data_IF_311837326265
#
_entry.id   IF_311837326265
#
_cell.length_a   1.000
_cell.length_b   1.000
_cell.length_c   1.000
_cell.angle_alpha   90.00
_cell.angle_beta   90.00
_cell.angle_gamma   90.00
#
_symmetry.space_group_name_H-M   'P 1'
#
loop_
_entity.id
_entity.type
_entity.pdbx_description
1 polymer ?
#
# COMPACT_ATOMS: atom_id res chain seq x y z
N UNK A 1 16.46 -7.54 -1.62
CA UNK A 1 15.10 -8.08 -2.03
C UNK A 1 13.97 -9.10 -1.44
N UNK A 2 15.11 -9.90 -0.94
CA UNK A 2 14.66 -10.94 -0.37
C UNK A 2 13.30 -10.36 1.90
N UNK A 3 13.85 -9.42 2.18
CA UNK A 3 13.70 -8.87 3.10
C UNK A 3 12.54 -7.82 2.88
N UNK A 4 12.07 -7.40 1.41
CA UNK A 4 11.03 -6.91 1.66
C UNK A 4 9.91 -8.09 0.46
N UNK A 5 10.38 -8.58 -0.05
CA UNK A 5 9.53 -9.72 -0.65
C UNK A 5 8.62 -10.65 1.33
N UNK A 6 9.60 -10.59 1.44
CA UNK A 6 8.79 -11.60 3.04
C UNK A 6 7.84 -10.47 3.23
N UNK A 7 8.07 -8.59 3.95
CA UNK A 7 7.39 -7.91 4.33
C UNK A 7 5.93 -8.06 3.57
N UNK A 8 6.33 -7.86 2.07
CA UNK A 8 4.60 -7.62 1.17
C UNK A 8 3.53 -8.75 1.02
N UNK A 9 4.02 -10.11 1.71
CA UNK A 9 3.74 -11.52 1.38
C UNK A 9 3.52 -11.55 2.48
N UNK A 10 3.65 -11.13 3.87
CA UNK A 10 3.37 -11.28 5.20
C UNK A 10 1.70 -10.44 5.20
N UNK A 11 2.04 -8.78 4.26
CA UNK A 11 0.62 -8.26 4.38
C UNK A 11 -0.54 -9.10 3.77
N UNK A 12 -0.04 -9.64 2.44
CA UNK A 12 -1.22 -10.49 1.65
C UNK A 12 -1.61 -11.63 2.30
N UNK A 13 -0.61 -12.42 2.48
CA UNK A 13 -1.07 -14.09 3.14
C UNK A 13 -1.87 -14.06 4.10
N UNK A 14 -1.72 -12.88 5.45
CA UNK A 14 -3.14 -13.51 6.15
C UNK A 14 -4.51 -12.61 5.48
N UNK A 15 -4.72 -12.09 4.91
CA UNK A 15 -5.89 -11.72 4.56
C UNK A 15 -6.49 -12.52 4.31
N UNK A 16 -5.77 -13.63 3.31
CA UNK A 16 -6.94 -14.87 2.94
C UNK A 16 -6.74 -15.70 4.35
N UNK A 17 -6.13 -16.24 5.06
CA UNK A 17 -6.61 -16.48 6.35
C UNK A 17 -7.59 -16.16 7.35
N UNK A 18 -8.10 -14.31 6.91
CA UNK A 18 -8.74 -14.47 8.33
C UNK A 18 -10.17 -15.01 8.37
N UNK A 19 -10.56 -15.91 7.08
CA UNK A 19 -11.80 -16.46 7.64
C UNK A 19 -11.36 -17.00 8.81
N UNK A 20 -10.56 -18.01 8.60
CA UNK A 20 -9.97 -19.33 9.02
C UNK A 20 -9.76 -18.83 10.80
N UNK A 21 -9.23 -18.04 10.85
CA UNK A 21 -8.32 -17.25 11.63
C UNK A 21 -9.86 -16.89 13.25
N UNK A 22 -10.57 -16.10 12.39
CA UNK A 22 -12.20 -15.79 12.79
C UNK A 22 -12.64 -16.72 13.51
N UNK A 23 -12.88 -18.08 12.69
CA UNK A 23 -13.33 -19.07 13.08
C UNK A 23 -13.14 -20.25 14.21
N UNK A 24 -11.47 -20.15 14.31
CA UNK A 24 -10.92 -21.13 15.38
C UNK A 24 -10.79 -20.13 16.28
N UNK A 25 -11.19 -18.75 16.73
CA UNK A 25 -11.17 -17.57 17.83
C UNK A 25 -12.65 -17.16 18.04
N UNK A 26 -13.62 -17.65 17.21
CA UNK A 26 -14.76 -17.09 17.03
C UNK A 26 -15.05 -15.40 17.45
N UNK A 27 -14.02 -14.79 16.65
CA UNK A 27 -14.08 -13.13 17.05
C UNK A 27 -13.94 -12.67 15.85
N UNK A 28 -14.92 -12.33 14.84
CA UNK A 28 -15.50 -12.42 13.67
C UNK A 28 -15.22 -10.48 13.63
N UNK A 29 -15.77 -9.80 14.03
CA UNK A 29 -15.95 -8.47 14.86
C UNK A 29 -14.47 -8.07 14.47
N UNK A 30 -13.56 -8.87 14.88
CA UNK A 30 -12.22 -7.80 15.73
C UNK A 30 -10.72 -8.50 14.28
N UNK A 31 -11.35 -9.48 13.69
CA UNK A 31 -10.64 -10.29 13.05
C UNK A 31 -9.80 -9.07 11.92
N UNK A 32 -10.43 -7.73 11.21
CA UNK A 32 -10.12 -6.94 11.07
C UNK A 32 -8.48 -6.08 11.60
N UNK A 33 -8.70 -6.05 12.78
CA UNK A 33 -7.44 -5.44 13.67
C UNK A 33 -6.29 -5.95 13.02
N UNK A 34 -6.20 -7.22 13.33
CA UNK A 34 -4.71 -8.24 12.79
C UNK A 34 -4.46 -7.55 11.47
N UNK A 35 -5.36 -6.80 10.73
CA UNK A 35 -4.29 -6.59 9.14
C UNK A 35 -4.19 -5.09 10.04
N UNK A 36 -4.99 -3.68 10.05
CA UNK A 36 -4.80 -2.76 10.59
C UNK A 36 -3.63 -2.71 11.54
N UNK A 37 -3.81 -3.30 12.37
CA UNK A 37 -2.74 -3.03 13.40
C UNK A 37 -1.04 -3.18 12.81
N UNK A 38 -1.06 -4.26 12.06
CA UNK A 38 0.49 -4.23 10.97
C UNK A 38 0.61 -3.46 10.63
N UNK A 39 -0.45 -2.64 9.62
CA UNK A 39 -0.31 -1.27 8.62
C UNK A 39 -0.01 -0.07 9.25
N UNK A 40 -0.63 -0.15 10.58
CA UNK A 40 -0.21 1.44 11.84
C UNK A 40 1.23 0.97 11.90
N UNK A 41 1.41 0.00 12.64
CA UNK A 41 2.92 -0.14 13.09
C UNK A 41 3.99 -0.08 12.16
N UNK A 42 3.85 -0.61 10.89
CA UNK A 42 4.70 -0.61 9.62
C UNK A 42 4.87 1.19 9.40
N UNK A 43 3.29 1.49 9.17
CA UNK A 43 3.80 3.30 8.99
C UNK A 43 4.40 4.18 10.27
N UNK A 44 4.19 3.54 11.20
CA UNK A 44 4.83 4.48 12.19
C UNK A 44 6.82 3.92 12.07
N UNK A 45 6.84 3.02 11.97
CA UNK A 45 8.11 2.37 12.10
C UNK A 45 9.37 2.71 11.17
N UNK A 46 8.38 2.96 9.76
CA UNK A 46 8.99 3.11 8.26
C UNK A 46 10.20 4.68 8.65
N UNK A 47 9.85 5.90 8.66
CA UNK A 47 10.25 7.06 9.18
C UNK A 47 11.65 6.99 10.22
N UNK A 48 11.14 5.81 11.17
CA UNK A 48 12.08 5.77 12.59
C UNK A 48 13.64 4.84 12.06
N UNK A 49 12.82 4.00 11.43
CA UNK A 49 14.34 3.18 10.46
C UNK A 49 14.96 3.85 9.07
N UNK A 50 14.02 4.79 8.87
CA UNK A 50 14.91 5.49 7.84
C UNK A 50 15.72 6.33 8.59
N UNK A 51 15.23 7.02 9.74
CA UNK A 51 16.57 7.63 10.40
C UNK A 51 17.25 7.02 10.82
N UNK A 52 17.10 6.09 12.03
CA UNK A 52 18.12 5.30 12.58
C UNK A 52 19.02 4.23 11.66
N UNK A 53 18.68 4.06 10.36
CA UNK A 53 19.49 3.39 9.17
C UNK A 53 20.84 4.51 8.45
N UNK A 54 20.42 5.65 8.32
CA UNK A 54 21.31 6.91 8.67
C UNK A 54 22.02 7.25 8.94
N UNK A 55 21.41 6.25 10.98
CA UNK A 55 22.73 7.19 11.79
C UNK A 55 23.41 6.01 12.25
N UNK A 56 22.85 4.93 12.12
CA UNK A 56 23.74 3.49 13.16
C UNK A 56 24.04 2.42 11.78
N UNK A 57 23.73 2.98 10.53
CA UNK A 57 23.70 2.18 9.92
C UNK A 57 23.06 0.79 9.23
N UNK A 58 22.57 1.37 7.65
CA UNK A 58 21.21 0.61 6.61
C UNK A 58 21.33 -0.83 7.30
N UNK A 59 22.04 -1.62 7.04
CA UNK A 59 23.15 -2.88 7.26
C UNK A 59 22.25 -3.75 8.60
N UNK A 60 22.81 -2.70 9.77
CA UNK A 60 22.93 -3.32 11.18
C UNK A 60 21.33 -2.66 11.86
N UNK A 61 20.57 -2.29 11.16
CA UNK A 61 19.33 -1.52 11.21
C UNK A 61 18.24 -2.68 9.78
N UNK A 62 18.57 -3.58 9.59
CA UNK A 62 17.92 -4.44 8.47
C UNK A 62 18.22 -5.58 9.49
N UNK A 63 19.32 -6.22 9.97
CA UNK A 63 19.27 -7.71 10.77
C UNK A 63 18.37 -7.28 12.45
N UNK A 64 18.06 -6.34 12.77
CA UNK A 64 17.22 -5.80 13.83
C UNK A 64 15.64 -6.10 13.31
N UNK A 65 15.62 -5.26 12.10
CA UNK A 65 14.06 -5.48 11.45
C UNK A 65 14.09 -6.91 11.16
N UNK A 66 14.82 -7.60 10.81
CA UNK A 66 14.89 -9.41 10.77
C UNK A 66 14.37 -10.05 12.01
N UNK A 67 15.04 -9.78 12.94
CA UNK A 67 15.16 -10.28 14.64
C UNK A 67 13.83 -9.35 14.73
N UNK A 68 13.05 -8.82 14.87
CA UNK A 68 11.72 -8.00 15.27
C UNK A 68 10.55 -9.01 14.25
N UNK A 69 11.39 -8.86 13.11
CA UNK A 69 9.94 -9.74 12.28
C UNK A 69 9.57 -10.88 12.33
N UNK A 70 11.02 -11.83 12.29
CA UNK A 70 10.78 -13.46 12.85
C UNK A 70 10.70 -13.65 14.14
N UNK A 71 10.83 -13.15 15.02
CA UNK A 71 10.62 -13.09 16.70
C UNK A 71 9.04 -12.97 16.52
N UNK A 72 8.62 -11.71 15.38
CA UNK A 72 6.87 -11.10 16.22
C UNK A 72 5.88 -12.06 15.29
N UNK A 73 6.53 -13.37 14.38
CA UNK A 73 5.84 -14.42 13.49
C UNK A 73 5.49 -15.56 14.09
N UNK A 74 6.81 -15.50 15.12
CA UNK A 74 6.47 -16.62 16.28
C UNK A 74 5.63 -16.35 17.15
N UNK A 75 5.58 -15.08 17.39
CA UNK A 75 4.72 -14.31 18.68
C UNK A 75 2.97 -15.20 17.98
N UNK A 76 2.92 -14.05 16.50
CA UNK A 76 1.87 -14.61 15.83
C UNK A 76 1.18 -16.20 15.43
N UNK A 77 2.38 -16.95 15.24
CA UNK A 77 1.66 -18.08 15.12
C UNK A 77 1.22 -19.03 16.59
N UNK A 78 1.88 -18.31 17.65
CA UNK A 78 1.52 -18.98 19.38
C UNK A 78 0.65 -18.04 19.63
N UNK A 79 -0.15 -17.20 19.06
CA UNK A 79 -1.15 -16.69 20.03
C UNK A 79 -2.47 -17.59 19.77
N UNK A 80 -2.90 -17.54 20.96
CA UNK A 80 -4.39 -18.33 21.25
C UNK A 80 -5.69 -17.43 21.09
N UNK A 81 -5.51 -16.63 20.95
CA UNK A 81 -6.99 -15.22 20.99
C UNK A 81 -6.37 -14.40 19.93
N UNK A 82 -7.55 -13.51 19.31
CA UNK A 82 -6.91 -12.60 18.41
C UNK A 82 -6.68 -10.69 19.27
N UNK A 83 -6.68 -10.73 20.15
CA UNK A 83 -5.90 -9.93 21.18
C UNK A 83 -4.79 -9.60 21.13
N UNK A 84 -4.20 -11.19 21.22
CA UNK A 84 -2.96 -11.55 21.59
C UNK A 84 -2.21 -11.43 20.03
N UNK A 85 -2.62 -12.03 18.97
CA UNK A 85 -2.76 -11.76 17.76
C UNK A 85 -2.14 -10.24 17.33
N UNK A 86 -2.97 -9.64 17.58
CA UNK A 86 -3.50 -8.23 16.92
C UNK A 86 -1.95 -7.24 17.71
N UNK A 87 -1.67 -7.67 18.73
CA UNK A 87 -0.41 -7.43 20.12
C UNK A 87 0.73 -8.04 19.59
N UNK A 88 1.05 -8.83 18.72
CA UNK A 88 1.80 -9.75 18.11
C UNK A 88 2.00 -8.76 16.76
N UNK A 89 0.92 -9.13 15.46
CA UNK A 89 1.03 -8.17 14.56
C UNK A 89 1.77 -6.94 14.41
N UNK A 90 1.16 -5.91 15.52
CA UNK A 90 1.82 -4.56 16.25
C UNK A 90 3.55 -5.00 15.88
N UNK A 91 3.77 -6.00 16.67
CA UNK A 91 5.23 -5.92 16.61
C UNK A 91 5.85 -5.99 15.69
N UNK A 92 5.46 -6.84 14.70
CA UNK A 92 5.56 -7.78 13.77
C UNK A 92 5.77 -6.61 12.29
N UNK A 93 4.48 -5.52 12.54
CA UNK A 93 4.58 -4.20 11.80
C UNK A 93 5.56 -3.70 12.21
N UNK A 94 5.90 -3.18 13.13
CA UNK A 94 7.54 -2.65 13.64
C UNK A 94 8.62 -2.97 13.33
N UNK A 95 9.01 -4.23 12.74
CA UNK A 95 9.70 -5.16 11.93
C UNK A 95 9.84 -4.85 10.29
N UNK A 96 8.31 -5.18 9.70
CA UNK A 96 8.04 -5.02 8.50
C UNK A 96 8.37 -3.33 7.74
N UNK A 97 7.56 -2.24 8.12
CA UNK A 97 8.11 -0.86 8.30
C UNK A 97 9.38 -0.88 7.75
N UNK A 98 10.35 -1.84 8.89
CA UNK A 98 11.80 -1.76 8.81
C UNK A 98 12.38 -1.76 7.20
N UNK A 99 11.62 -3.51 7.35
CA UNK A 99 12.50 -4.39 6.21
C UNK A 99 11.82 -3.62 4.83
N UNK A 100 11.08 -2.84 4.46
CA UNK A 100 10.54 -2.21 3.27
C UNK A 100 11.50 -1.11 3.35
N UNK A 101 11.30 0.11 4.05
CA UNK A 101 12.36 1.01 3.81
C UNK A 101 13.82 0.65 3.75
N UNK A 102 14.05 -0.50 4.50
CA UNK A 102 15.62 -0.49 4.40
C UNK A 102 16.44 -1.18 2.89
N UNK A 103 15.28 -1.88 2.56
CA UNK A 103 15.99 -2.26 1.43
C UNK A 103 15.44 -1.50 0.14
N UNK A 104 14.85 -0.38 0.10
CA UNK A 104 14.42 1.10 -0.73
C UNK A 104 16.19 1.71 -0.89
N UNK A 105 16.56 1.48 1.03
CA UNK A 105 17.40 2.44 0.88
C UNK A 105 18.97 1.69 0.60
N UNK A 106 19.12 0.71 0.86
CA UNK A 106 20.54 0.03 1.04
C UNK A 106 19.84 -0.05 -0.96
N UNK A 107 19.52 -0.13 -1.54
CA UNK A 107 19.81 0.13 -3.31
C UNK A 107 19.88 1.29 -3.16
N UNK A 108 19.74 2.25 -2.47
CA UNK A 108 20.24 3.42 -2.96
C UNK A 108 21.89 3.62 -2.16
N UNK A 109 22.15 2.89 -1.55
CA UNK A 109 23.59 2.99 -1.16
C UNK A 109 24.60 2.03 -2.20
N UNK A 110 24.15 0.92 -2.60
CA UNK A 110 24.68 0.34 -3.30
C UNK A 110 24.83 0.64 -4.83
N UNK A 111 24.18 1.86 -5.01
CA UNK A 111 24.07 1.84 -6.50
C UNK A 111 24.43 3.27 -6.88
N UNK A 112 24.79 3.87 -7.81
CA UNK A 112 24.83 5.21 -9.11
C UNK A 112 23.06 5.57 -9.27
N UNK A 113 23.20 6.70 -9.48
CA UNK A 113 21.68 7.05 -9.09
C UNK A 113 21.01 6.64 -10.70
N UNK A 114 21.65 6.53 -11.65
CA UNK A 114 21.18 5.58 -13.10
C UNK A 114 21.11 4.24 -12.56
N UNK A 115 21.54 3.37 -12.08
CA UNK A 115 21.47 2.17 -11.67
C UNK A 115 20.51 1.58 -10.55
N UNK A 116 20.33 2.88 -9.92
CA UNK A 116 19.43 2.81 -8.87
C UNK A 116 18.28 2.56 -9.46
N UNK A 117 17.65 2.84 -10.56
CA UNK A 117 16.32 3.10 -11.24
C UNK A 117 16.27 1.70 -11.50
N UNK A 118 17.10 0.64 -12.14
CA UNK A 118 16.87 -0.64 -12.47
C UNK A 118 16.85 -1.37 -11.60
N UNK A 119 17.16 -1.28 -10.18
CA UNK A 119 17.40 -2.05 -9.22
C UNK A 119 16.04 -1.72 -8.07
N UNK A 120 15.58 -0.59 -8.40
CA UNK A 120 14.03 -0.43 -7.73
C UNK A 120 13.20 -1.07 -8.14
N UNK A 121 13.22 -0.78 -9.93
CA UNK A 121 12.42 -1.99 -10.65
C UNK A 121 12.40 -3.55 -10.38
N UNK A 122 13.34 -3.85 -10.14
CA UNK A 122 13.96 -5.42 -9.83
C UNK A 122 12.35 -5.33 -8.30
N UNK A 123 12.98 -4.21 -7.19
CA UNK A 123 12.19 -4.78 -6.08
C UNK A 123 10.31 -4.03 -6.09
N UNK A 124 10.18 -3.26 -7.09
CA UNK A 124 9.03 -3.30 -7.54
C UNK A 124 7.91 -4.93 -8.24
N UNK A 125 8.96 -5.04 -8.96
CA UNK A 125 8.77 -6.50 -9.40
C UNK A 125 8.40 -7.74 -8.44
N UNK A 126 9.42 -7.69 -7.44
CA UNK A 126 9.72 -8.71 -6.40
C UNK A 126 8.20 -8.09 -5.43
N UNK A 127 7.97 -7.12 -5.47
CA UNK A 127 6.27 -6.89 -4.51
C UNK A 127 5.27 -6.98 -4.93
N UNK A 128 5.01 -7.23 -6.64
CA UNK A 128 4.45 -8.09 -7.36
C UNK A 128 4.12 -9.20 -7.64
N UNK A 129 5.57 -10.33 -7.45
CA UNK A 129 5.36 -11.80 -7.08
C UNK A 129 4.65 -11.82 -5.65
N UNK A 130 5.48 -10.86 -4.61
CA UNK A 130 4.70 -11.12 -3.36
C UNK A 130 3.12 -11.12 -3.47
N UNK A 131 2.64 -9.85 -3.71
CA UNK A 131 1.18 -9.63 -3.97
C UNK A 131 0.78 -10.87 -4.34
N UNK A 132 0.74 -11.40 -5.00
CA UNK A 132 0.14 -12.83 -6.14
C UNK A 132 0.63 -13.96 -5.20
N UNK A 133 1.87 -13.75 -5.11
CA UNK A 133 2.16 -15.64 -4.09
C UNK A 133 1.59 -15.46 -2.79
N UNK A 134 1.25 -14.28 -2.20
CA UNK A 134 0.47 -14.71 -0.75
C UNK A 134 -0.70 -14.70 -0.75
N UNK A 135 -2.29 -14.94 -1.44
CA UNK A 135 -3.25 -15.07 -1.39
C UNK A 135 -3.32 -16.71 -1.66
N UNK A 136 -2.50 -16.86 -2.44
CA UNK A 136 -2.15 -18.24 -3.02
C UNK A 136 -1.37 -19.39 -1.89
N UNK A 137 -0.09 -18.76 -1.56
CA UNK A 137 0.30 -19.61 -0.34
C UNK A 137 -0.60 -19.22 0.68
N UNK A 138 -1.22 -18.29 0.59
CA UNK A 138 -1.80 -18.00 2.84
C UNK A 138 -3.70 -19.04 2.08
N UNK A 139 -4.01 -19.31 1.08
CA UNK A 139 -5.05 -20.22 0.94
C UNK A 139 -4.35 -21.80 1.00
N UNK A 140 -3.54 -22.34 0.50
CA UNK A 140 -2.79 -23.81 0.74
C UNK A 140 -2.33 -23.95 1.85
N UNK A 141 -1.41 -23.07 2.43
CA UNK A 141 -0.97 -23.13 4.13
C UNK A 141 -1.98 -23.07 5.17
N UNK A 142 -3.09 -22.19 5.36
CA UNK A 142 -4.35 -22.25 6.09
C UNK A 142 -5.02 -23.40 6.01
N UNK A 143 -5.66 -24.17 4.68
CA UNK A 143 -6.05 -25.54 4.37
C UNK A 143 -5.42 -26.49 4.79
N UNK A 144 -4.27 -26.68 4.71
CA UNK A 144 -3.26 -28.18 4.71
C UNK A 144 -2.65 -28.04 5.95
N UNK A 145 -2.13 -27.05 6.74
CA UNK A 145 -1.59 -26.71 7.69
C UNK A 145 -2.26 -25.90 8.93
N UNK A 146 -3.66 -25.53 8.53
CA UNK A 146 -3.61 -24.22 9.48
C UNK A 146 -3.14 -22.98 9.58
N UNK A 147 -3.97 -22.20 9.92
CA UNK A 147 -3.51 -20.50 9.98
C UNK A 147 -2.49 -20.28 10.21
N UNK A 148 -1.87 -20.71 11.25
CA UNK A 148 -0.12 -20.48 12.00
C UNK A 148 0.60 -20.59 11.18
N UNK A 149 0.33 -21.84 10.09
CA UNK A 149 1.16 -21.73 9.37
C UNK A 149 1.69 -20.86 8.17
N UNK A 150 0.85 -19.77 8.27
CA UNK A 150 1.41 -18.65 7.26
C UNK A 150 2.29 -17.70 8.30
N UNK A 151 2.20 -17.66 9.41
CA UNK A 151 3.53 -16.80 10.08
C UNK A 151 4.75 -17.51 10.33
N UNK A 152 4.45 -19.20 10.45
CA UNK A 152 5.73 -19.99 10.59
C UNK A 152 6.54 -20.15 9.07
N UNK A 153 5.86 -19.82 8.00
CA UNK A 153 6.87 -19.49 6.68
C UNK A 153 7.43 -18.39 6.70
N UNK A 154 7.24 -17.68 7.33
CA UNK A 154 8.28 -16.32 7.51
C UNK A 154 9.76 -16.33 8.32
N UNK A 155 9.92 -17.47 9.14
CA UNK A 155 10.90 -18.17 9.92
C UNK A 155 12.12 -18.51 8.60
N UNK A 156 11.74 -19.94 7.88
CA UNK A 156 12.44 -20.15 7.00
C UNK A 156 13.40 -19.06 5.72
N UNK A 157 12.05 -18.34 5.18
CA UNK A 157 12.92 -17.14 4.18
C UNK A 157 13.05 -15.52 5.07
N UNK A 158 12.97 -15.71 6.51
CA UNK A 158 13.52 -14.74 7.63
C UNK A 158 15.29 -14.74 7.63
N UNK A 159 15.17 -16.22 7.84
CA UNK A 159 16.77 -16.82 8.23
C UNK A 159 17.63 -16.77 7.03
N UNK A 160 16.77 -17.41 5.71
CA UNK A 160 17.81 -16.93 4.56
C UNK A 160 17.55 -15.37 4.34
N UNK A 161 16.73 -14.62 3.96
CA UNK A 161 17.25 -13.08 4.26
C UNK A 161 18.45 -12.60 5.27
N UNK A 162 18.67 -12.96 6.46
CA UNK A 162 19.47 -12.82 7.68
C UNK A 162 21.09 -13.22 6.55
N UNK A 163 20.61 -14.51 6.20
CA UNK A 163 21.89 -15.18 5.73
C UNK A 163 22.91 -14.33 4.01
N UNK A 164 21.88 -13.89 3.41
CA UNK A 164 22.27 -12.79 2.53
C UNK A 164 22.37 -11.33 2.89
N UNK A 165 21.62 -11.00 3.77
CA UNK A 165 21.98 -9.37 4.34
C UNK A 165 23.73 -9.59 5.13
N UNK A 166 23.90 -11.11 5.07
CA UNK A 166 25.07 -11.08 6.26
C UNK A 166 26.34 -10.99 5.04
N UNK A 167 26.12 -11.10 3.74
CA UNK A 167 27.18 -10.86 2.70
C UNK A 167 26.86 -9.79 2.56
N UNK A 168 26.64 -8.71 3.13
CA UNK A 168 26.54 -7.66 2.38
C UNK A 168 27.68 -6.58 2.75
N UNK A 169 28.43 -6.52 1.93
CA UNK A 169 29.38 -4.97 2.44
C UNK A 169 28.89 -3.84 3.08
N UNK A 170 29.48 -3.42 4.04
CA UNK A 170 29.76 -2.20 5.22
C UNK A 170 29.99 -1.09 4.37
N UNK A 171 28.92 0.22 3.44
CA UNK A 171 29.24 0.43 2.48
C UNK A 171 29.48 2.16 2.97
N UNK A 172 28.76 3.01 4.08
CA UNK A 172 28.61 4.14 4.40
C UNK A 172 29.79 4.09 5.30
N UNK A 173 30.52 5.14 5.51
CA UNK A 173 31.66 5.81 6.75
C UNK A 173 30.63 6.61 7.33
N UNK A 174 30.42 7.65 6.43
CA UNK A 174 29.62 8.65 7.04
C UNK A 174 28.36 8.68 7.52
N UNK A 175 28.35 8.95 9.01
CA UNK A 175 26.57 8.81 9.35
C UNK A 175 25.72 10.29 9.77
N UNK A 176 25.15 10.24 9.68
CA UNK A 176 24.17 11.29 10.20
C UNK A 176 24.22 11.44 12.15
N UNK A 177 24.35 12.76 12.83
CA UNK A 177 24.53 12.54 14.38
C UNK A 177 22.82 11.90 14.87
N UNK A 178 22.96 11.40 15.81
CA UNK A 178 21.36 10.53 16.10
C UNK A 178 21.27 11.34 17.42
N UNK A 179 20.27 12.11 17.65
CA UNK A 179 19.57 12.51 18.60
C UNK A 179 18.33 11.82 18.72
N UNK A 180 17.64 11.14 19.91
CA UNK A 180 16.35 10.79 20.37
C UNK A 180 15.18 11.77 20.53
N UNK A 181 14.17 11.78 18.98
CA UNK A 181 13.11 13.13 19.60
C UNK A 181 12.23 12.06 20.02
N UNK A 182 11.50 11.55 21.09
CA UNK A 182 10.62 11.24 21.51
C UNK A 182 9.71 11.65 21.35
N UNK A 183 9.13 13.53 21.82
CA UNK A 183 8.10 14.15 21.23
C UNK A 183 8.13 13.92 19.62
N UNK A 184 8.71 14.23 18.92
CA UNK A 184 8.56 14.11 17.73
C UNK A 184 7.73 12.63 17.27
N UNK A 185 8.26 11.55 17.58
CA UNK A 185 7.93 9.88 17.87
C UNK A 185 6.30 9.55 18.38
N UNK A 186 6.24 10.28 19.55
CA UNK A 186 4.59 10.47 20.49
C UNK A 186 4.03 10.66 19.38
N UNK A 187 3.83 12.01 18.94
CA UNK A 187 3.07 13.38 18.04
C UNK A 187 2.96 12.45 17.01
N UNK A 188 3.88 11.86 15.85
CA UNK A 188 3.89 11.34 14.31
C UNK A 188 3.02 9.84 15.26
N UNK A 189 2.66 8.98 16.50
CA UNK A 189 2.35 7.99 16.60
C UNK A 189 0.88 8.44 16.24
N UNK A 190 0.53 9.06 17.04
CA UNK A 190 -0.78 9.68 17.22
C UNK A 190 -1.55 9.90 16.21
N UNK A 191 -0.79 10.91 15.15
CA UNK A 191 -1.08 11.40 13.95
C UNK A 191 -1.29 10.37 12.87
N UNK A 192 -0.42 9.04 12.97
CA UNK A 192 -0.85 7.71 12.31
C UNK A 192 -2.07 7.12 12.72
N UNK A 193 -1.53 7.02 14.04
CA UNK A 193 -3.14 6.01 14.93
C UNK A 193 -4.17 6.68 14.00
N UNK A 194 -4.11 7.63 14.37
CA UNK A 194 -5.75 8.30 14.34
C UNK A 194 -6.49 8.64 12.99
N UNK A 195 -5.27 8.94 12.55
CA UNK A 195 -5.60 9.18 10.60
C UNK A 195 -5.70 8.04 9.99
N UNK A 196 -5.31 6.74 10.14
CA UNK A 196 -5.35 5.28 9.65
C UNK A 196 -6.59 4.51 10.35
N UNK A 197 -6.46 5.11 11.49
CA UNK A 197 -7.64 4.66 11.64
C UNK A 197 -9.55 5.23 11.75
N UNK A 198 -8.96 6.59 11.33
CA UNK A 198 -10.30 7.38 11.44
C UNK A 198 -11.07 7.35 9.62
N UNK A 199 -9.72 6.79 8.62
CA UNK A 199 -10.06 6.37 7.44
C UNK A 199 -10.62 4.97 7.47
N UNK A 200 -9.99 3.94 7.98
CA UNK A 200 -10.71 2.91 7.67
C UNK A 200 -12.13 3.38 8.40
N UNK A 201 -12.50 3.24 9.51
CA UNK A 201 -13.86 3.54 10.23
C UNK A 201 -14.84 4.26 8.76
N UNK A 202 -14.62 4.78 8.23
CA UNK A 202 -14.90 6.00 6.95
C UNK A 202 -15.40 4.94 5.75
N UNK A 203 -14.32 3.75 5.72
CA UNK A 203 -14.57 2.71 4.81
C UNK A 203 -15.61 2.15 4.90
N UNK A 204 -16.43 1.82 6.33
CA UNK A 204 -17.79 1.43 6.93
C UNK A 204 -18.72 1.60 6.56
N UNK A 205 -18.70 3.26 6.03
CA UNK A 205 -19.92 3.49 5.74
C UNK A 205 -21.15 3.61 6.56
N UNK A 206 -20.95 3.80 7.89
CA UNK A 206 -22.36 4.05 9.12
C UNK A 206 -22.25 4.98 9.22
N UNK A 207 -23.67 5.40 9.22
CA UNK A 207 -23.83 7.08 9.82
C UNK A 207 -23.41 7.12 11.47
N UNK A 208 -23.41 5.87 11.85
CA UNK A 208 -22.99 5.60 13.94
C UNK A 208 -21.53 5.80 14.03
N UNK A 209 -20.79 5.53 12.67
CA UNK A 209 -19.58 5.86 13.26
C UNK A 209 -19.17 7.07 12.36
N UNK A 210 -19.76 8.27 11.61
CA UNK A 210 -19.32 9.42 11.61
C UNK A 210 -18.88 10.45 12.71
N UNK A 211 -19.45 10.44 13.68
CA UNK A 211 -18.92 11.04 14.78
C UNK A 211 -17.61 10.67 15.57
N UNK A 212 -17.47 9.32 15.57
CA UNK A 212 -16.46 8.56 16.09
C UNK A 212 -15.27 9.28 15.09
N UNK A 213 -15.59 8.86 13.65
CA UNK A 213 -14.27 9.23 12.93
C UNK A 213 -13.87 10.59 12.40
N UNK A 214 -15.00 11.48 12.80
CA UNK A 214 -14.53 13.04 12.59
C UNK A 214 -13.37 13.47 14.19
N UNK A 215 -14.40 12.93 15.26
CA UNK A 215 -13.68 12.85 16.40
C UNK A 215 -11.90 12.66 15.84
N UNK A 216 -11.77 11.54 15.71
CA UNK A 216 -10.59 11.07 15.21
C UNK A 216 -9.76 11.89 14.00
N UNK A 217 -10.57 12.28 13.51
CA UNK A 217 -9.97 13.49 12.23
C UNK A 217 -9.21 14.51 12.91
N UNK A 218 -10.33 15.24 13.93
CA UNK A 218 -9.93 16.30 14.86
C UNK A 218 -8.25 15.93 15.32
N UNK A 219 -8.12 15.06 16.17
CA UNK A 219 -7.05 14.57 16.91
C UNK A 219 -5.60 14.59 15.92
N UNK A 220 -6.03 13.86 14.76
CA UNK A 220 -5.10 13.82 13.68
C UNK A 220 -4.44 15.08 13.18
N UNK A 221 -5.76 15.77 13.03
CA UNK A 221 -5.14 17.41 12.27
C UNK A 221 -4.23 17.92 13.63
N UNK A 222 -4.43 17.94 14.77
CA UNK A 222 -4.17 18.70 15.96
C UNK A 222 -3.01 18.38 16.44
N UNK A 223 -2.92 16.65 16.42
CA UNK A 223 -1.26 16.11 15.99
C UNK A 223 -0.21 16.42 15.04
N UNK A 224 -1.02 16.16 13.90
CA UNK A 224 -0.45 16.92 13.27
C UNK A 224 0.42 18.29 13.13
N UNK A 225 -0.05 19.27 13.72
CA UNK A 225 0.06 20.76 13.39
C UNK A 225 0.98 20.59 14.41
N UNK A 226 1.05 19.98 15.89
CA UNK A 226 1.38 19.96 16.93
C UNK A 226 3.10 19.30 16.58
N UNK A 227 2.99 18.08 15.61
CA UNK A 227 4.19 17.72 15.53
C UNK A 227 5.14 18.51 14.32
N UNK A 228 4.57 19.34 13.27
CA UNK A 228 5.43 20.48 12.08
C UNK A 228 5.38 21.62 13.46
N UNK A 229 4.69 22.05 14.10
CA UNK A 229 5.28 22.65 15.09
C UNK A 229 6.61 21.97 15.95
N UNK A 230 6.58 20.89 16.73
CA UNK A 230 7.77 20.25 17.24
C UNK A 230 8.87 20.43 16.39
N UNK A 231 8.97 19.68 15.23
CA UNK A 231 10.29 19.36 14.10
C UNK A 231 10.57 20.34 13.77
N UNK A 232 10.01 21.79 13.83
CA UNK A 232 10.33 22.91 13.16
C UNK A 232 11.84 23.68 14.34
N UNK A 233 11.44 22.96 15.66
CA UNK A 233 12.04 23.55 16.71
C UNK A 233 13.25 22.73 17.10
N UNK A 234 13.06 21.41 17.18
CA UNK A 234 14.41 20.30 16.71
C UNK A 234 15.34 20.63 16.18
N UNK A 235 16.46 20.27 16.94
CA UNK A 235 17.70 20.02 16.11
C UNK A 235 18.26 18.86 15.28
N UNK A 236 17.79 17.74 15.30
CA UNK A 236 17.35 16.20 14.97
C UNK A 236 15.72 15.82 14.82
N UNK A 237 15.31 16.57 14.00
CA UNK A 237 13.67 16.07 13.67
C UNK A 237 13.66 14.24 13.58
N UNK A 238 12.27 13.77 13.58
CA UNK A 238 12.19 12.72 12.90
C UNK A 238 11.72 12.96 11.82
N UNK A 239 11.06 13.52 11.58
CA UNK A 239 10.42 14.20 10.08
C UNK A 239 11.61 15.11 9.99
N UNK A 240 12.19 15.09 8.70
CA UNK A 240 13.17 16.51 8.48
C UNK A 240 12.29 17.00 7.49
N UNK A 241 11.55 18.06 7.58
CA UNK A 241 10.59 19.08 7.00
C UNK A 241 11.23 19.81 6.16
N UNK A 242 12.79 20.07 6.54
CA UNK A 242 13.37 21.17 5.51
C UNK A 242 13.66 20.25 4.25
N UNK A 243 13.92 18.40 4.56
CA UNK A 243 13.97 18.07 3.35
C UNK A 243 12.75 17.90 2.39
N UNK A 244 11.67 17.74 3.43
CA UNK A 244 10.05 17.89 2.39
C UNK A 244 9.94 19.23 2.06
N UNK A 245 10.16 20.34 2.09
CA UNK A 245 10.45 21.21 1.63
C UNK A 245 10.80 21.38 0.28
N UNK A 246 11.89 20.27 -0.24
CA UNK A 246 12.55 20.77 -1.57
C UNK A 246 11.59 20.60 -2.61
N UNK A 247 11.34 20.82 -3.58
CA UNK A 247 10.69 21.07 -4.87
C UNK A 247 10.56 19.70 -5.16
N UNK A 248 11.23 18.93 -5.48
CA UNK A 248 11.43 17.78 -5.83
C UNK A 248 11.37 16.91 -5.77
N UNK A 249 10.98 16.98 -3.86
CA UNK A 249 10.56 16.10 -2.93
C UNK A 249 9.24 15.68 -2.55
N UNK A 250 8.85 17.23 -2.72
CA UNK A 250 7.40 17.15 -1.97
C UNK A 250 6.63 17.14 -2.98
N UNK A 251 6.85 17.04 -4.39
CA UNK A 251 6.35 16.15 -5.74
C UNK A 251 6.32 15.44 -5.93
N UNK A 252 7.48 14.84 -5.64
CA UNK A 252 7.61 13.03 -5.93
C UNK A 252 6.88 12.24 -4.62
N UNK A 253 6.62 12.66 -3.39
CA UNK A 253 6.09 12.42 -2.43
C UNK A 253 4.29 12.47 -2.96
N UNK A 254 4.02 13.55 -2.80
CA UNK A 254 2.49 13.59 -3.57
C UNK A 254 2.16 12.98 -4.39
N UNK A 255 3.26 12.63 -5.51
CA UNK A 255 2.88 11.76 -6.48
C UNK A 255 2.98 10.60 -6.15
N UNK A 256 3.85 9.82 -5.45
CA UNK A 256 3.80 8.53 -4.65
C UNK A 256 2.22 8.34 -3.77
N UNK A 257 1.97 9.01 -3.40
CA UNK A 257 0.40 9.56 -2.29
C UNK A 257 -0.94 9.50 -2.96
N UNK A 258 -0.88 10.00 -4.70
CA UNK A 258 -1.44 10.11 -5.62
C UNK A 258 -1.42 8.55 -6.33
N UNK A 259 -0.71 7.79 -6.18
CA UNK A 259 -0.43 6.65 -7.07
C UNK A 259 -0.94 5.31 -6.20
N UNK A 260 -0.48 5.71 -4.59
CA UNK A 260 -0.93 4.82 -3.79
C UNK A 260 -2.68 4.57 -3.61
N UNK A 261 -3.04 6.05 -3.52
CA UNK A 261 -4.45 6.24 -3.48
C UNK A 261 -5.15 5.79 -5.07
N UNK A 262 -4.68 5.78 -5.83
CA UNK A 262 -5.12 4.87 -7.57
C UNK A 262 -5.05 3.59 -7.23
N UNK A 263 -4.14 3.32 -7.15
CA UNK A 263 -3.47 1.77 -7.08
C UNK A 263 -4.38 0.67 -6.14
N UNK A 264 -4.26 1.21 -5.07
CA UNK A 264 -4.79 0.59 -3.66
C UNK A 264 -5.85 0.08 -3.82
N UNK A 265 -6.81 1.38 -4.18
CA UNK A 265 -8.23 1.55 -4.46
C UNK A 265 -8.93 0.84 -5.52
N UNK A 266 -7.94 0.67 -6.64
CA UNK A 266 -8.13 -0.30 -7.78
C UNK A 266 -8.51 -2.00 -7.57
N UNK A 267 -6.87 -2.44 -6.68
CA UNK A 267 -6.70 -3.04 -6.21
C UNK A 267 -7.92 -4.06 -5.38
N UNK A 268 -8.76 -3.23 -4.47
CA UNK A 268 -9.05 -3.34 -3.32
C UNK A 268 -10.68 -3.39 -3.77
N UNK A 269 -10.98 -2.49 -4.87
CA UNK A 269 -12.45 -2.58 -5.29
C UNK A 269 -12.61 -3.16 -6.80
N UNK A 270 -12.23 -3.33 -7.33
CA UNK A 270 -11.75 -4.04 -8.99
C UNK A 270 -12.26 -5.78 -8.56
N UNK A 271 -12.07 -6.73 -7.47
CA UNK A 271 -12.21 -7.41 -7.24
C UNK A 271 -13.62 -7.47 -6.45
N UNK A 272 -14.80 -6.62 -6.00
CA UNK A 272 -15.39 -6.52 -6.00
C UNK A 272 -16.92 -6.47 -7.07
N UNK A 273 -16.07 -5.18 -8.03
CA UNK A 273 -17.06 -5.01 -9.30
C UNK A 273 -17.02 -5.88 -9.97
N UNK A 274 -15.92 -6.85 -10.05
CA UNK A 274 -15.84 -8.34 -11.33
C UNK A 274 -16.92 -9.41 -10.01
N UNK A 275 -16.92 -9.22 -9.17
CA UNK A 275 -18.11 -10.69 -8.91
C UNK A 275 -19.24 -9.97 -8.76
N UNK A 276 -19.71 -8.41 -8.48
CA UNK A 276 -20.89 -8.02 -8.04
C UNK A 276 -21.25 -7.69 -9.11
N UNK A 277 -20.55 -6.83 -10.16
CA UNK A 277 -21.54 -6.44 -11.33
C UNK A 277 -21.53 -7.18 -12.56
N UNK A 278 -20.51 -7.88 -12.77
CA UNK A 278 -19.73 -9.15 -13.78
C UNK A 278 -20.19 -10.19 -13.46
N UNK A 279 -20.71 -10.87 -12.30
CA UNK A 279 -20.86 -12.00 -11.83
C UNK A 279 -19.84 -13.22 -11.62
N UNK A 280 -18.61 -12.65 -11.96
CA UNK A 280 -17.22 -13.65 -11.75
C UNK A 280 -16.69 -14.30 -10.53
N UNK A 281 -17.03 -15.57 -10.76
CA UNK A 281 -16.70 -16.69 -9.89
C UNK A 281 -15.36 -15.86 -8.94
N UNK A 282 -15.17 -16.45 -7.37
CA UNK A 282 -13.91 -15.91 -6.64
C UNK A 282 -12.49 -15.97 -7.88
N UNK A 283 -12.39 -17.61 -8.18
CA UNK A 283 -11.62 -17.78 -9.02
C UNK A 283 -11.09 -17.12 -10.63
N UNK A 284 -12.45 -16.46 -11.00
CA UNK A 284 -12.17 -15.95 -12.19
C UNK A 284 -11.55 -14.43 -12.25
N UNK A 285 -12.40 -14.20 -11.10
CA UNK A 285 -11.59 -12.83 -10.09
C UNK A 285 -10.11 -12.80 -10.31
N UNK A 286 -9.40 -13.73 -9.50
CA UNK A 286 -8.02 -14.10 -9.55
C UNK A 286 -7.49 -13.78 -10.64
N UNK A 287 -8.05 -15.02 -11.44
CA UNK A 287 -7.27 -14.93 -12.91
C UNK A 287 -7.59 -13.42 -13.75
N UNK A 288 -8.47 -12.77 -13.46
CA UNK A 288 -8.73 -11.81 -14.12
C UNK A 288 -7.38 -10.48 -13.33
N UNK A 289 -7.10 -10.80 -12.24
CA UNK A 289 -6.30 -9.80 -11.18
C UNK A 289 -4.83 -9.99 -12.27
N UNK A 290 -4.29 -10.52 -12.03
CA UNK A 290 -3.11 -11.48 -12.92
C UNK A 290 -2.58 -10.71 -14.09
N UNK A 291 -3.32 -10.49 -15.15
CA UNK A 291 -2.95 -9.19 -16.34
C UNK A 291 -2.36 -7.70 -15.60
N UNK A 292 -3.38 -7.50 -14.65
CA UNK A 292 -2.92 -5.99 -13.71
C UNK A 292 -1.51 -6.26 -13.40
N UNK A 293 -1.43 -7.16 -12.16
CA UNK A 293 0.21 -7.23 -11.60
C UNK A 293 0.86 -7.63 -12.39
N UNK A 294 0.93 -8.61 -13.55
CA UNK A 294 1.70 -8.87 -14.61
C UNK A 294 2.29 -7.56 -15.32
N UNK A 295 0.91 -6.21 -15.49
CA UNK A 295 1.09 -5.51 -15.97
C UNK A 295 2.23 -4.26 -14.95
N UNK A 296 2.51 -4.09 -14.10
CA UNK A 296 2.84 -3.17 -12.77
C UNK A 296 4.55 -4.08 -12.78
N UNK A 297 4.71 -5.17 -13.05
CA UNK A 297 6.08 -6.09 -12.85
C UNK A 297 6.86 -5.68 -14.42
N UNK A 298 5.76 -6.13 -15.06
CA UNK A 298 6.34 -5.24 -16.29
C UNK A 298 7.07 -3.97 -16.64
N UNK A 299 6.14 -3.31 -16.47
CA UNK A 299 6.10 -1.83 -16.39
C UNK A 299 7.38 -0.94 -15.55
N UNK A 300 7.43 -1.82 -14.40
CA UNK A 300 8.27 -0.87 -13.17
C UNK A 300 9.85 -1.68 -14.16
N UNK A 301 10.07 -2.91 -14.06
CA UNK A 301 11.80 -3.37 -14.42
C UNK A 301 11.58 -2.30 -16.82
N UNK A 302 11.14 -2.32 -17.15
CA UNK A 302 11.14 -1.42 -18.32
C UNK A 302 11.07 -0.20 -18.20
N UNK A 303 10.66 0.49 -17.26
CA UNK A 303 10.78 1.76 -16.52
C UNK A 303 12.27 2.03 -16.22
N UNK A 304 12.43 0.81 -15.06
CA UNK A 304 14.17 0.72 -14.31
C UNK A 304 14.96 0.69 -15.29
N UNK A 305 15.02 -0.26 -16.59
CA UNK A 305 15.92 -0.06 -17.56
C UNK A 305 16.22 1.26 -18.81
N UNK A 306 14.60 1.62 -19.44
CA UNK A 306 14.74 2.83 -19.76
C UNK A 306 15.34 4.07 -18.95
N UNK A 307 15.07 4.46 -17.67
CA UNK A 307 15.13 5.37 -16.66
C UNK A 307 17.30 5.16 -16.64
N UNK A 308 17.81 3.71 -16.64
CA UNK A 308 19.00 3.70 -16.53
C UNK A 308 20.17 4.12 -17.83
N UNK A 309 19.57 3.49 -18.77
CA UNK A 309 19.53 4.09 -20.30
C UNK A 309 19.81 5.51 -20.47
N UNK A 310 18.88 6.13 -20.27
CA UNK A 310 18.51 7.44 -20.63
C UNK A 310 18.66 8.69 -19.72
N UNK A 311 18.48 8.34 -17.86
CA UNK A 311 18.73 8.97 -17.23
C UNK A 311 17.16 9.93 -16.86
N UNK A 312 16.17 10.25 -17.98
CA UNK A 312 14.78 10.79 -17.60
C UNK A 312 14.18 9.91 -16.50
N UNK A 313 13.65 10.87 -15.72
CA UNK A 313 13.10 10.49 -14.80
C UNK A 313 11.31 11.16 -14.69
N UNK A 314 11.18 12.38 -15.74
CA UNK A 314 9.62 13.07 -15.31
C UNK A 314 9.20 12.56 -16.71
N UNK A 315 9.38 11.81 -17.66
CA UNK A 315 8.81 11.08 -18.93
C UNK A 315 8.10 9.56 -18.41
N UNK A 316 8.39 9.12 -17.73
CA UNK A 316 7.70 7.81 -17.23
C UNK A 316 6.59 7.94 -16.69
N UNK A 317 6.85 8.75 -15.41
CA UNK A 317 5.58 9.23 -14.39
C UNK A 317 4.46 9.75 -15.71
N UNK A 318 4.78 10.78 -16.21
CA UNK A 318 3.78 11.38 -17.04
C UNK A 318 3.02 10.49 -18.32
N UNK A 319 3.97 9.95 -18.65
CA UNK A 319 3.11 9.20 -19.86
C UNK A 319 2.49 8.15 -19.49
N UNK A 320 2.97 7.13 -18.22
CA UNK A 320 2.29 6.36 -17.38
C UNK A 320 0.73 6.88 -16.79
N UNK A 321 0.90 8.13 -16.31
CA UNK A 321 -0.38 8.38 -15.78
C UNK A 321 -1.30 8.92 -16.31
N UNK A 322 -0.66 9.43 -17.17
CA UNK A 322 -1.73 9.68 -18.29
C UNK A 322 -2.50 8.55 -19.09
N UNK A 323 -1.59 7.58 -19.17
CA UNK A 323 -2.51 6.03 -20.02
C UNK A 323 -3.35 5.31 -18.98
N UNK A 324 -2.94 5.82 -17.60
CA UNK A 324 -3.41 4.99 -16.46
C UNK A 324 -5.21 5.77 -16.55
N UNK A 325 -4.71 6.93 -16.63
CA UNK A 325 -5.89 7.94 -16.78
C UNK A 325 -7.06 7.62 -18.08
N UNK A 326 -6.47 7.74 -18.97
CA UNK A 326 -7.40 6.75 -19.80
C UNK A 326 -8.32 5.68 -19.64
N UNK A 327 -7.28 4.90 -19.44
CA UNK A 327 -7.69 3.36 -18.90
C UNK A 327 -8.69 3.44 -18.10
N UNK A 328 -8.51 3.84 -16.96
CA UNK A 328 -9.51 4.28 -15.66
C UNK A 328 -10.71 4.97 -16.42
N UNK A 329 -10.81 6.02 -17.27
CA UNK A 329 -11.71 6.57 -17.65
C UNK A 329 -13.02 5.64 -18.51
N UNK A 330 -11.95 4.93 -19.66
CA UNK A 330 -12.54 3.88 -20.30
C UNK A 330 -13.11 2.87 -19.68
N UNK A 331 -12.28 2.33 -18.51
CA UNK A 331 -13.39 1.65 -17.33
C UNK A 331 -14.48 1.89 -16.97
N UNK A 332 -14.41 3.40 -16.31
CA UNK A 332 -15.97 4.10 -16.45
C UNK A 332 -16.84 3.93 -17.27
N UNK A 333 -16.94 4.34 -17.89
CA UNK A 333 -17.62 4.36 -19.30
C UNK A 333 -18.28 2.90 -20.03
N UNK A 334 -17.38 1.66 -19.77
CA UNK A 334 -16.79 0.82 -20.42
C UNK A 334 -17.28 -0.60 -20.10
N UNK A 335 -16.50 -0.39 -18.67
CA UNK A 335 -16.43 -1.97 -18.23
C UNK A 335 -17.92 -2.58 -17.96
N UNK A 336 -18.67 -2.26 -18.24
CA UNK A 336 -19.61 -3.35 -18.19
C UNK A 336 -20.47 -4.02 -19.52
N UNK A 337 -20.07 -3.74 -20.97
CA UNK A 337 -19.93 -3.38 -22.33
C UNK A 337 -18.63 -4.02 -22.64
N UNK A 338 -17.31 -4.40 -22.22
CA UNK A 338 -16.45 -4.45 -22.60
C UNK A 338 -16.25 -6.21 -22.26
N UNK A 339 -15.81 -7.10 -23.45
CA UNK A 339 -15.60 -8.98 -23.57
C UNK A 339 -14.30 -8.94 -22.47
N UNK A 340 -14.50 -9.82 -22.47
CA UNK A 340 -13.78 -10.43 -21.05
C UNK A 340 -11.60 -10.27 -21.05
N UNK A 341 -11.75 -10.73 -22.53
CA UNK A 341 -10.26 -10.68 -22.78
C UNK A 341 -10.06 -8.76 -23.02
N UNK A 342 -11.01 -8.05 -23.64
CA UNK A 342 -10.54 -6.57 -23.81
C UNK A 342 -10.24 -5.88 -22.47
N UNK A 343 -10.96 -6.41 -21.55
CA UNK A 343 -11.07 -6.18 -20.04
C UNK A 343 -9.91 -6.73 -19.72
N UNK A 344 -9.43 -7.87 -19.47
CA UNK A 344 -7.59 -8.30 -19.22
C UNK A 344 -7.06 -7.33 -19.83
N UNK A 345 -7.10 -7.54 -21.19
CA UNK A 345 -5.88 -6.28 -21.65
C UNK A 345 -5.66 -4.57 -21.31
N UNK A 346 -7.12 -3.85 -20.89
CA UNK A 346 -6.50 -2.87 -20.35
C UNK A 346 -6.32 -3.07 -18.97
N UNK A 347 -6.68 -4.17 -18.37
CA UNK A 347 -5.60 -3.98 -16.71
C UNK A 347 -4.74 -4.38 -16.78
N UNK A 348 -3.94 -5.54 -17.94
CA UNK A 348 -2.49 -5.23 -18.18
C UNK A 348 -2.02 -3.82 -18.25
N UNK A 349 -2.82 -3.56 -19.41
CA UNK A 349 -2.20 -1.59 -20.15
C UNK A 349 -2.35 -1.19 -18.61
N UNK A 350 -2.88 -0.98 -17.82
CA UNK A 350 -2.99 -0.40 -16.64
C UNK A 350 -2.01 -0.35 -15.50
N UNK A 351 -1.73 -1.67 -15.27
CA UNK A 351 -0.85 -2.31 -15.20
C UNK A 351 0.58 -2.03 -15.33
N UNK A 352 0.58 -2.14 -16.48
CA UNK A 352 1.67 -1.59 -17.06
C UNK A 352 2.06 0.07 -16.51
N UNK A 353 1.13 1.02 -17.17
CA UNK A 353 1.72 2.28 -16.95
C UNK A 353 1.93 2.73 -15.57
N UNK A 354 1.12 1.72 -14.21
CA UNK A 354 0.95 2.47 -13.14
C UNK A 354 2.57 2.20 -12.60
N UNK A 355 3.23 0.84 -12.85
CA UNK A 355 4.25 0.83 -12.75
C UNK A 355 5.47 1.32 -13.21
N UNK A 356 5.34 2.09 -14.17
CA UNK A 356 6.19 3.27 -14.34
C UNK A 356 6.51 4.39 -13.31
N UNK A 357 5.71 4.20 -12.49
CA UNK A 357 5.55 5.45 -11.15
C UNK A 357 6.83 5.60 -10.09
N UNK A 358 6.58 4.72 -9.53
CA UNK A 358 7.26 4.03 -8.09
C UNK A 358 8.80 3.79 -8.17
N UNK A 359 9.51 3.34 -8.88
CA UNK A 359 10.77 3.10 -9.27
C UNK A 359 11.43 4.10 -9.48
N UNK A 360 10.68 5.21 -10.48
CA UNK A 360 11.10 6.51 -10.36
C UNK A 360 11.42 7.59 -9.32
N UNK A 361 9.66 7.42 -8.81
CA UNK A 361 9.55 8.70 -7.42
C UNK A 361 10.99 7.86 -6.63
N UNK A 362 11.31 7.12 -6.42
CA UNK A 362 12.06 6.04 -5.22
C UNK A 362 13.24 6.80 -5.77
N UNK A 363 13.39 6.62 -6.71
CA UNK A 363 15.11 7.05 -7.21
C UNK A 363 15.35 8.84 -7.46
N UNK A 364 13.68 9.19 -7.60
CA UNK A 364 14.13 11.10 -7.12
C UNK A 364 14.21 11.67 -6.25
N UNK A 365 13.80 10.81 -5.41
CA UNK A 365 13.49 11.32 -3.73
C UNK A 365 15.20 11.28 -3.04
N UNK A 366 15.52 9.92 -3.44
CA UNK A 366 17.05 9.56 -2.90
C UNK A 366 17.88 10.45 -3.61
N UNK A 367 17.89 10.56 -4.66
CA UNK A 367 19.19 11.37 -5.64
C UNK A 367 18.92 13.08 -4.78
N UNK A 368 17.37 13.59 -4.68
CA UNK A 368 17.74 15.06 -4.33
C UNK A 368 17.86 14.78 -2.74
N UNK A 369 17.49 13.81 -2.04
CA UNK A 369 18.01 13.80 -0.83
C UNK A 369 19.43 13.47 -0.18
N UNK A 370 20.08 13.36 -1.38
CA UNK A 370 21.94 12.66 -0.94
C UNK A 370 22.27 11.45 -0.55
N UNK A 371 23.28 10.93 -0.69
CA UNK A 371 23.91 9.62 -0.04
C UNK A 371 23.73 9.62 1.61
N UNK A 372 23.82 10.99 2.27
CA UNK A 372 23.65 10.66 3.93
C UNK A 372 21.86 10.56 4.60
N UNK A 373 20.63 10.71 3.54
CA UNK A 373 20.01 10.59 3.69
C UNK A 373 19.10 9.80 3.10
N UNK A 374 19.71 8.51 2.65
CA UNK A 374 18.89 7.73 1.46
C UNK A 374 17.43 7.04 2.68
N UNK A 375 17.64 6.90 3.84
CA UNK A 375 16.58 6.06 4.87
C UNK A 375 15.43 7.10 5.23
N UNK A 376 15.79 8.47 5.03
CA UNK A 376 14.83 9.68 5.31
C UNK A 376 13.90 9.01 3.95
N UNK A 377 14.78 9.47 2.90
CA UNK A 377 14.05 9.46 1.73
C UNK A 377 12.92 8.60 1.31
N UNK A 378 13.38 6.54 1.59
CA UNK A 378 12.84 5.97 1.27
C UNK A 378 11.82 5.54 2.22
N UNK A 379 11.97 6.42 3.37
CA UNK A 379 10.76 6.94 4.72
C UNK A 379 9.61 7.79 3.93
N UNK A 380 10.11 8.44 3.76
CA UNK A 380 9.20 9.66 3.12
C UNK A 380 8.67 8.76 1.62
N UNK A 381 9.05 8.35 0.75
CA UNK A 381 7.73 8.04 -0.11
C UNK A 381 7.07 6.63 0.43
N UNK A 382 7.83 5.96 1.35
CA UNK A 382 6.91 4.68 1.87
C UNK A 382 5.59 5.42 2.28
N UNK A 383 5.82 6.39 3.45
CA UNK A 383 4.88 7.00 4.08
C UNK A 383 3.70 7.67 3.10
N UNK A 384 4.26 8.34 2.51
CA UNK A 384 3.19 9.56 1.14
C UNK A 384 2.26 7.69 0.70
N UNK A 385 2.79 7.03 -0.06
CA UNK A 385 2.29 5.92 -0.41
C UNK A 385 1.13 5.43 0.53
N UNK A 386 1.91 5.00 1.87
CA UNK A 386 0.29 4.73 2.31
C UNK A 386 -0.39 4.98 3.48
N UNK A 387 -0.44 6.63 3.37
CA UNK A 387 -1.28 7.63 3.51
C UNK A 387 -2.11 7.87 2.32
N UNK A 388 -1.62 7.95 1.31
CA UNK A 388 -2.24 7.99 0.08
C UNK A 388 -3.32 6.62 -0.35
N UNK A 389 -2.83 5.89 -0.25
CA UNK A 389 -3.84 4.68 -0.39
C UNK A 389 -4.57 4.59 0.62
N UNK A 390 -4.75 4.48 2.30
CA UNK A 390 -5.26 5.02 3.00
C UNK A 390 -7.06 5.59 2.80
N UNK A 391 -6.26 7.00 2.05
CA UNK A 391 -7.10 8.26 1.90
C UNK A 391 -7.75 7.90 0.88
N UNK A 392 -7.21 7.23 -0.39
CA UNK A 392 -7.79 6.56 -1.96
C UNK A 392 -8.88 5.68 -1.70
N UNK A 393 -8.86 4.48 -0.59
CA UNK A 393 -9.51 3.81 -1.13
C UNK A 393 -11.00 4.32 0.50
N UNK A 394 -10.49 5.02 1.18
CA UNK A 394 -11.74 5.62 1.78
C UNK A 394 -13.03 6.43 1.12
N UNK A 395 -11.76 7.38 0.22
CA UNK A 395 -12.86 8.34 -0.73
C UNK A 395 -13.40 7.99 -1.65
N UNK A 396 -12.78 6.71 -2.39
CA UNK A 396 -13.56 5.87 -3.16
C UNK A 396 -14.49 4.68 -2.84
N UNK A 397 -14.53 4.51 -1.42
CA UNK A 397 -15.71 3.70 -0.73
C UNK A 397 -16.71 5.28 -0.62
N UNK A 398 -16.41 5.76 0.02
CA UNK A 398 -17.40 7.16 0.24
C UNK A 398 -17.97 7.07 -0.95
N UNK A 399 -17.29 7.90 -2.05
CA UNK A 399 -17.74 8.35 -3.69
C UNK A 399 -19.05 6.85 -3.86
N UNK A 400 -19.05 5.22 -3.61
CA UNK A 400 -19.34 4.71 -4.63
C UNK A 400 -20.74 4.29 -3.81
N UNK A 401 -20.37 4.27 -2.27
CA UNK A 401 -21.89 3.93 -0.96
C UNK A 401 -22.53 5.63 -1.29
N UNK A 402 -21.95 6.49 -1.66
CA UNK A 402 -22.97 7.78 -1.88
C UNK A 402 -23.83 7.69 -2.95
N UNK A 403 -23.15 7.08 -4.30
CA UNK A 403 -23.63 7.06 -5.55
C UNK A 403 -24.60 6.46 -5.42
N UNK A 404 -24.57 5.09 -4.62
CA UNK A 404 -25.47 4.10 -4.57
C UNK A 404 -26.49 4.21 -3.30
N UNK A 405 -26.22 5.70 -2.61
CA UNK A 405 -27.87 5.98 -1.38
C UNK A 405 -28.32 7.17 -1.88
N UNK A 406 -27.47 7.50 -2.75
CA UNK A 406 -28.68 8.53 -3.90
C UNK A 406 -29.27 8.89 -4.59
N UNK A 407 -28.95 7.15 -5.62
CA UNK A 407 -29.69 6.79 -6.94
C UNK A 407 -30.74 5.47 -5.80
N UNK A 408 -30.66 4.96 -4.98
CA UNK A 408 -31.71 4.53 -4.55
C UNK A 408 -31.19 3.59 -3.34
N UNK A 409 -31.72 3.67 -2.26
CA UNK A 409 -31.42 3.41 -0.67
C UNK A 409 -31.61 1.73 -0.28
N UNK A 410 -32.41 1.13 -1.08
CA UNK A 410 -32.39 -0.27 -0.98
C UNK A 410 -30.86 -1.16 -1.93
N UNK A 411 -30.41 -0.20 -3.47
CA UNK A 411 -29.25 -1.14 -3.97
C UNK A 411 -28.39 -0.56 -2.87
N UNK A 412 -27.95 0.20 -2.03
CA UNK A 412 -27.16 0.19 -1.18
C UNK A 412 -27.14 -1.02 -0.30
N UNK A 413 -27.85 -1.23 0.34
CA UNK A 413 -28.83 -2.21 1.39
C UNK A 413 -28.13 -3.46 0.74
N UNK A 414 -28.58 -3.91 -0.23
CA UNK A 414 -28.54 -5.08 -1.22
C UNK A 414 -27.13 -5.28 -1.49
N UNK A 415 -26.59 -4.22 -1.98
CA UNK A 415 -24.86 -4.08 -2.15
C UNK A 415 -24.06 -4.30 -0.78
N UNK A 416 -24.13 -3.86 0.40
CA UNK A 416 -23.68 -4.10 1.54
C UNK A 416 -23.88 -5.35 1.97
N UNK A 417 -25.17 -6.12 1.83
CA UNK A 417 -25.64 -7.61 1.94
C UNK A 417 -24.42 -8.38 1.18
N UNK A 418 -24.68 -8.23 0.08
CA UNK A 418 -23.53 -8.74 -1.22
C UNK A 418 -22.01 -9.05 -0.67
N UNK A 419 -21.98 -7.82 -0.11
CA UNK A 419 -20.07 -8.13 -0.04
C UNK A 419 -19.91 -8.39 1.50
N UNK A 420 -20.73 -7.95 2.39
CA UNK A 420 -20.54 -9.17 3.55
C UNK A 420 -20.72 -10.52 3.58
N UNK A 421 -21.83 -10.75 3.01
CA UNK A 421 -22.45 -12.31 2.85
C UNK A 421 -21.48 -13.18 1.53
N UNK A 422 -21.05 -12.62 0.81
CA UNK A 422 -20.47 -13.07 -0.38
C UNK A 422 -21.33 -13.83 -1.49
N UNK A 423 -22.52 -13.54 -1.29
CA UNK A 423 -23.68 -14.32 -2.26
C UNK A 423 -24.27 -12.93 -3.14
N UNK A 424 -24.65 -13.75 -4.01
CA UNK A 424 -25.28 -13.05 -5.50
C UNK A 424 -26.66 -12.29 -4.83
N UNK A 425 -27.30 -11.91 -5.69
CA UNK A 425 -28.10 -10.54 -5.91
C UNK A 425 -29.48 -11.64 -5.58
N UNK A 426 -29.70 -11.26 -3.96
CA UNK A 426 -30.87 -12.25 -3.36
C UNK A 426 -31.96 -12.68 -4.37
N UNK A 427 -32.74 -14.08 -4.62
CA UNK A 427 -33.23 -14.66 -4.93
C UNK A 427 -34.63 -14.00 -4.76
N UNK A 428 -34.95 -13.64 -3.78
CA UNK A 428 -35.83 -12.61 -3.31
C UNK A 428 -36.63 -11.57 -3.74
N UNK A 429 -35.80 -11.26 -4.88
CA UNK A 429 -36.29 -10.13 -6.01
C UNK A 429 -36.62 -10.24 -6.99
N UNK A 430 -37.66 -9.78 -7.71
CA UNK A 430 -38.22 -9.49 -9.25
C UNK A 430 -37.09 -9.26 -9.44
N UNK A 431 -37.00 -10.48 -11.29
CA UNK A 431 -36.60 -9.86 -12.23
C UNK A 431 -36.02 -8.27 -12.49
N UNK A 432 -37.01 -7.51 -12.62
CA UNK A 432 -36.99 -6.16 -12.66
C UNK A 432 -35.88 -5.58 -11.91
N UNK A 433 -36.07 -5.69 -11.00
CA UNK A 433 -35.77 -5.14 -9.29
C UNK A 433 -33.99 -5.56 -9.61
N UNK A 434 -33.44 -6.92 -9.78
CA UNK A 434 -32.79 -7.20 -10.02
C UNK A 434 -31.70 -6.00 -11.28
N UNK A 435 -32.43 -6.40 -12.42
CA UNK A 435 -31.37 -5.46 -13.47
C UNK A 435 -31.63 -4.01 -13.09
N UNK A 436 -32.65 -3.28 -12.39
CA UNK A 436 -32.37 -1.93 -11.58
C UNK A 436 -30.90 -1.65 -11.05
N UNK A 437 -31.36 -2.36 -9.82
CA UNK A 437 -30.25 -2.69 -8.78
C UNK A 437 -28.65 -2.91 -9.27
N UNK A 438 -28.81 -3.87 -10.53
CA UNK A 438 -27.33 -3.96 -11.30
C UNK A 438 -27.00 -2.98 -11.97
N UNK A 439 -27.73 -2.25 -12.27
CA UNK A 439 -27.69 -0.93 -12.84
C UNK A 439 -27.28 -0.09 -11.92
N UNK A 440 -27.88 0.33 -11.25
CA UNK A 440 -27.64 0.97 -10.08
C UNK A 440 -25.83 0.92 -9.38
N UNK A 441 -25.67 -0.07 -8.84
CA UNK A 441 -24.69 -0.56 -8.80
C UNK A 441 -23.33 -0.69 -9.52
N UNK A 442 -23.62 -1.02 -11.07
CA UNK A 442 -22.83 -0.55 -12.01
C UNK A 442 -22.52 0.96 -12.66
N UNK A 443 -23.49 2.14 -12.00
CA UNK A 443 -23.13 3.31 -12.34
C UNK A 443 -22.67 3.73 -10.98
N UNK A 444 -22.72 3.14 -9.81
CA UNK A 444 -21.80 3.84 -8.48
C UNK A 444 -20.05 3.32 -8.75
N UNK A 445 -19.67 1.96 -9.09
CA UNK A 445 -18.43 1.82 -9.54
C UNK A 445 -18.30 2.81 -10.85
N UNK A 446 -18.64 2.92 -11.93
CA UNK A 446 -18.53 4.27 -12.65
C UNK A 446 -17.87 5.48 -11.80
N UNK A 447 -18.88 5.96 -11.31
CA UNK A 447 -18.43 7.07 -9.96
C UNK A 447 -16.67 7.01 -8.87
N UNK A 448 -16.68 5.71 -8.90
CA UNK A 448 -15.93 4.99 -8.17
C UNK A 448 -14.15 4.88 -9.00
N UNK A 449 -14.27 4.57 -10.67
CA UNK A 449 -13.22 4.65 -11.54
C UNK A 449 -12.92 5.74 -11.51
N UNK A 450 -14.24 6.94 -11.81
CA UNK A 450 -13.57 8.07 -12.27
C UNK A 450 -12.58 9.09 -10.57
N UNK A 451 -12.92 8.63 -9.87
CA UNK A 451 -12.42 9.16 -8.70
C UNK A 451 -10.76 8.45 -8.69
N UNK A 452 -10.96 7.35 -8.73
CA UNK A 452 -9.86 6.90 -9.01
C UNK A 452 -9.00 7.19 -10.41
N UNK A 453 -9.56 7.62 -11.20
CA UNK A 453 -8.93 8.66 -12.52
C UNK A 453 -8.16 10.12 -12.01
N UNK A 454 -9.35 10.60 -11.09
CA UNK A 454 -9.01 11.98 -10.73
C UNK A 454 -7.59 11.66 -9.98
N UNK A 455 -7.33 11.07 -8.73
CA UNK A 455 -5.87 10.45 -8.64
C UNK A 455 -4.86 10.81 -9.35
N UNK A 456 -4.56 9.40 -10.60
CA UNK A 456 -4.02 9.77 -11.73
C UNK A 456 -3.86 10.84 -12.15
N UNK A 457 -4.41 11.72 -12.57
CA UNK A 457 -4.77 12.97 -13.34
C UNK A 457 -4.01 13.86 -12.40
N UNK A 458 -4.46 13.84 -11.02
CA UNK A 458 -3.43 14.69 -10.41
C UNK A 458 -2.26 14.61 -10.40
N UNK A 459 -1.84 13.30 -10.07
CA UNK A 459 0.16 12.13 -10.42
C UNK A 459 0.15 13.15 -11.60
N UNK A 460 -0.63 13.02 -12.33
CA UNK A 460 -0.09 13.24 -14.04
C UNK A 460 0.44 15.02 -13.79
N UNK A 461 -0.31 15.56 -13.44
CA UNK A 461 0.01 17.05 -13.08
C UNK A 461 0.99 17.81 -12.26
N UNK A 462 1.56 16.86 -11.36
CA UNK A 462 2.53 16.58 -10.33
C UNK A 462 4.06 16.28 -11.28
N UNK A 463 3.54 15.34 -11.94
CA UNK A 463 4.71 14.86 -12.43
C UNK A 463 5.50 15.59 -13.56
N UNK A 464 4.46 16.39 -14.32
CA UNK A 464 4.90 17.47 -15.25
C UNK A 464 5.28 18.61 -14.46
N UNK A 465 4.94 18.88 -13.45
CA UNK A 465 5.73 19.95 -12.86
C UNK A 465 6.72 19.65 -12.04
N UNK A 466 7.50 18.72 -11.66
CA UNK A 466 8.53 18.17 -11.46
C UNK A 466 10.02 18.35 -11.64
N UNK A 467 10.40 19.17 -10.97
CA UNK A 467 11.56 20.07 -11.29
C UNK A 467 13.18 19.10 -11.58
N UNK A 468 12.70 17.51 -11.20
CA UNK A 468 14.26 16.96 -11.14
C UNK A 468 13.72 15.90 -12.60
N UNK A 469 14.29 16.50 -13.57
CA UNK A 469 13.93 15.89 -15.12
C UNK A 469 15.08 14.72 -15.74
N UNK A 470 16.31 14.71 -15.06
CA UNK A 470 17.45 13.83 -15.40
C UNK A 470 18.12 13.28 -13.88
N UNK A 471 18.35 11.92 -13.82
CA UNK A 471 19.42 11.96 -13.12
C UNK A 471 20.38 11.59 -13.39
#
# INVERSE_FOLDING_TARGET
MLPMFLAVVDQTIVATALPAIAASTGQIERASWIVVSYLIAATISAPLYGRLGDSFGRRRLMFAALAVFIFASLLCAASPTVELLTLARVFQGLGGGGLMTLSQALVGEAFPPRERARYQGYLAAVAVCANTFGPVAGGYLTEHFGWQAIFLINLPIGLAAVALVWRLPTLTKERLPWRADPGGLVLFTIFVVTILLSLEQMQRVKLSVLPASGGLLIVSVIALVLLVRHENRVTSPLIPLGLLRQPAIWHSDALAACHGAALVSLITFLPIYLQVVRGSSPSATGLLMVPLTVGIGAGSLLTGRLVNKTGLTTVFPVVGLAMATVNLVVLALWASALDTAVFAVLLLCNGLFMGTVMGVVQVSVQSAAGLLRLGEAAASVQFSRSIGAAFGTALVATVLFSALSIRTPEAARVFATMVEQGKPLASSLTPAQQIAIQADISAAFRAAFLAMAAFTTTGFFLALTNPLRRI
#
